data_IF_032986036404
#
_entry.id   IF_032986036404
#
_cell.length_a   1.000
_cell.length_b   1.000
_cell.length_c   1.000
_cell.angle_alpha   90.00
_cell.angle_beta   90.00
_cell.angle_gamma   90.00
#
_symmetry.space_group_name_H-M   'P 1'
#
loop_
_entity.id
_entity.type
_entity.pdbx_description
1 polymer ?
#
# COMPACT_ATOMS: atom_id res chain seq x y z
N UNK A 1 -20.19 19.25 -41.06
CA UNK A 1 -18.96 20.40 -42.21
C UNK A 1 -17.55 20.62 -40.89
N UNK A 2 -16.53 19.78 -41.50
CA UNK A 2 -15.81 20.53 -40.62
C UNK A 2 -14.95 21.89 -41.02
N UNK A 3 -15.51 23.20 -40.04
CA UNK A 3 -14.81 24.38 -40.23
C UNK A 3 -13.15 24.78 -40.39
N UNK A 4 -12.90 24.77 -41.22
CA UNK A 4 -11.71 25.06 -42.28
C UNK A 4 -11.14 25.90 -40.53
N UNK A 5 -9.86 25.10 -39.87
CA UNK A 5 -8.88 25.80 -38.57
C UNK A 5 -8.87 27.19 -39.17
N UNK A 6 -8.72 28.48 -37.77
CA UNK A 6 -8.73 29.66 -38.26
C UNK A 6 -6.95 29.96 -38.59
N UNK A 7 -6.36 28.92 -38.50
CA UNK A 7 -4.49 29.30 -38.35
C UNK A 7 -4.41 28.21 -39.86
N UNK A 8 -3.87 29.06 -41.21
CA UNK A 8 -3.48 28.06 -42.25
C UNK A 8 -2.19 28.68 -42.38
N UNK A 9 -1.40 29.42 -41.48
CA UNK A 9 0.05 29.58 -41.84
C UNK A 9 0.77 29.71 -40.35
N UNK A 10 1.94 29.32 -40.01
CA UNK A 10 3.28 29.53 -39.01
C UNK A 10 2.50 30.86 -38.27
N UNK A 11 2.61 32.16 -39.22
CA UNK A 11 2.63 33.42 -38.68
C UNK A 11 1.82 33.35 -37.59
N UNK A 12 0.08 33.33 -38.49
CA UNK A 12 -0.90 33.48 -38.07
C UNK A 12 -0.99 32.38 -36.61
N UNK A 13 -0.31 30.88 -36.42
CA UNK A 13 -0.33 30.61 -35.41
C UNK A 13 0.35 31.08 -33.86
N UNK A 14 1.48 31.30 -34.31
CA UNK A 14 2.56 32.05 -33.65
C UNK A 14 2.08 33.40 -33.16
N UNK A 15 1.12 34.31 -33.80
CA UNK A 15 1.01 35.90 -33.45
C UNK A 15 -0.42 35.39 -32.34
N UNK A 16 -1.06 34.58 -33.05
CA UNK A 16 -2.27 33.95 -32.12
C UNK A 16 -1.68 33.91 -30.41
N UNK A 17 -0.80 33.07 -30.52
CA UNK A 17 -0.60 32.38 -29.31
C UNK A 17 0.55 33.38 -28.44
N UNK A 18 1.03 34.62 -28.87
CA UNK A 18 1.47 35.52 -28.67
C UNK A 18 0.35 36.22 -28.11
N UNK A 19 -0.19 36.48 -28.52
CA UNK A 19 -1.62 37.24 -27.80
C UNK A 19 -2.26 36.94 -26.95
N UNK A 20 -2.21 35.66 -27.11
CA UNK A 20 -3.29 34.93 -25.89
C UNK A 20 -2.19 34.58 -24.56
N UNK A 21 -0.79 35.43 -24.54
CA UNK A 21 0.24 34.94 -23.61
C UNK A 21 0.65 33.52 -23.72
N UNK A 22 0.29 32.18 -24.48
CA UNK A 22 0.74 30.96 -24.53
C UNK A 22 2.31 30.73 -24.19
N UNK A 23 3.16 31.61 -24.51
CA UNK A 23 4.73 32.26 -24.39
C UNK A 23 5.10 31.72 -23.06
N UNK A 24 4.25 32.60 -21.93
CA UNK A 24 4.47 32.13 -20.62
C UNK A 24 4.20 30.78 -20.28
N UNK A 25 3.56 30.17 -20.70
CA UNK A 25 2.55 28.67 -20.38
C UNK A 25 3.84 27.73 -20.60
N UNK A 26 3.73 26.47 -19.61
CA UNK A 26 4.33 25.18 -19.67
C UNK A 26 3.37 24.42 -20.99
N UNK A 27 4.01 24.06 -21.81
CA UNK A 27 3.56 23.15 -23.41
C UNK A 27 3.10 22.11 -22.67
N UNK A 28 3.34 21.54 -21.59
CA UNK A 28 2.28 20.22 -21.02
C UNK A 28 0.95 21.14 -20.48
N UNK A 29 1.22 22.05 -20.20
CA UNK A 29 0.26 23.11 -19.73
C UNK A 29 -1.13 23.08 -20.40
N UNK A 30 -0.58 23.58 -21.60
CA UNK A 30 -1.71 23.91 -22.83
C UNK A 30 -2.30 22.67 -23.56
N UNK A 31 -1.53 21.64 -23.63
CA UNK A 31 -1.99 20.28 -23.85
C UNK A 31 -2.71 19.58 -22.89
N UNK A 32 -3.05 19.95 -22.01
CA UNK A 32 -3.97 19.57 -20.54
C UNK A 32 -4.97 20.11 -20.78
N UNK A 33 -4.98 21.43 -20.96
CA UNK A 33 -5.95 22.37 -20.61
C UNK A 33 -7.52 22.12 -21.05
N UNK A 34 -8.01 22.37 -19.54
CA UNK A 34 -10.04 22.73 -19.76
C UNK A 34 -10.26 23.61 -20.81
N UNK A 35 -10.04 24.20 -21.75
CA UNK A 35 -10.12 25.31 -22.53
C UNK A 35 -9.94 24.64 -24.00
N UNK A 36 -10.65 24.26 -24.80
CA UNK A 36 -10.67 23.68 -26.03
C UNK A 36 -10.14 24.59 -27.64
N UNK A 37 -10.17 25.83 -27.10
CA UNK A 37 -9.51 26.69 -28.07
C UNK A 37 -7.45 26.57 -27.20
N UNK A 38 -7.16 26.10 -26.17
CA UNK A 38 -5.46 26.02 -26.20
C UNK A 38 -5.13 24.50 -26.12
N UNK A 39 -5.87 23.94 -25.96
CA UNK A 39 -5.75 22.31 -26.52
C UNK A 39 -5.33 22.31 -27.90
N UNK A 40 -6.91 23.08 -28.56
CA UNK A 40 -6.44 22.80 -30.30
C UNK A 40 -5.04 23.70 -30.78
N UNK A 41 -5.18 24.86 -30.58
CA UNK A 41 -3.74 25.87 -30.93
C UNK A 41 -2.79 24.71 -30.44
N UNK A 42 -2.06 24.19 -29.42
CA UNK A 42 -1.41 23.60 -29.03
C UNK A 42 -1.19 21.64 -29.93
N UNK A 43 -2.20 21.19 -30.12
CA UNK A 43 -1.89 20.31 -31.02
C UNK A 43 -2.02 20.72 -32.59
N UNK A 44 -2.04 21.97 -32.73
CA UNK A 44 -2.21 22.10 -34.36
C UNK A 44 -0.57 21.96 -34.52
N UNK A 45 0.31 22.81 -33.78
CA UNK A 45 1.97 22.51 -33.62
C UNK A 45 2.40 21.50 -33.68
N UNK A 46 2.13 20.30 -32.92
CA UNK A 46 1.94 18.94 -33.20
C UNK A 46 2.06 18.40 -34.09
N UNK A 47 0.60 18.49 -35.02
CA UNK A 47 0.19 17.72 -36.02
C UNK A 47 0.92 18.40 -37.54
N UNK A 48 1.16 19.54 -37.13
CA UNK A 48 2.65 20.37 -38.51
C UNK A 48 3.69 19.86 -38.56
N UNK A 49 4.12 18.40 -38.67
CA UNK A 49 4.99 17.63 -38.16
C UNK A 49 6.32 17.96 -39.05
N UNK A 50 6.06 18.27 -40.66
CA UNK A 50 7.01 18.88 -41.32
C UNK A 50 7.71 20.23 -41.03
N UNK A 51 7.05 21.10 -40.18
CA UNK A 51 7.26 22.46 -39.75
C UNK A 51 7.96 22.57 -38.22
N UNK A 52 8.13 21.80 -37.51
CA UNK A 52 8.14 21.81 -35.86
C UNK A 52 8.17 22.97 -34.99
N UNK A 53 6.24 23.55 -35.56
CA UNK A 53 6.11 24.92 -35.12
C UNK A 53 6.54 25.27 -33.26
N UNK A 54 6.02 23.70 -32.69
CA UNK A 54 6.24 23.88 -31.55
C UNK A 54 7.38 23.91 -31.11
N UNK A 55 8.43 23.39 -31.84
CA UNK A 55 9.97 24.02 -31.64
C UNK A 55 10.50 25.80 -32.03
N UNK A 56 9.78 26.06 -32.69
CA UNK A 56 10.01 27.50 -33.17
C UNK A 56 9.52 28.60 -31.94
N UNK A 57 8.29 28.01 -31.58
CA UNK A 57 7.35 28.83 -30.69
C UNK A 57 8.20 29.25 -29.74
N UNK A 58 8.62 30.48 -29.16
CA UNK A 58 9.17 30.86 -28.06
C UNK A 58 8.35 30.60 -27.00
N UNK A 59 8.37 29.48 -26.38
CA UNK A 59 7.87 29.12 -25.14
C UNK A 59 8.94 29.51 -24.06
N UNK A 60 8.74 30.60 -23.56
CA UNK A 60 9.40 30.79 -21.78
C UNK A 60 9.28 29.57 -21.15
N UNK A 61 10.36 28.78 -21.25
CA UNK A 61 10.96 28.06 -20.47
C UNK A 61 11.02 28.99 -19.02
N UNK A 62 10.01 28.89 -18.07
CA UNK A 62 10.18 28.95 -16.77
C UNK A 62 10.91 28.21 -16.34
N UNK A 63 12.46 27.84 -16.45
CA UNK A 63 13.35 27.56 -15.76
C UNK A 63 12.87 28.57 -14.16
N UNK A 64 11.90 28.78 -13.57
CA UNK A 64 11.78 28.38 -12.23
C UNK A 64 12.81 27.97 -11.51
N UNK A 65 14.23 28.89 -11.66
CA UNK A 65 15.14 28.37 -11.26
C UNK A 65 15.14 27.83 -9.66
N UNK A 66 14.80 26.85 -9.65
CA UNK A 66 15.00 25.92 -8.30
C UNK A 66 15.59 27.01 -6.90
N UNK A 67 15.15 27.19 -6.39
CA UNK A 67 15.93 28.09 -5.20
C UNK A 67 16.94 27.31 -4.51
N UNK A 68 17.10 25.59 -4.96
CA UNK A 68 18.04 25.22 -4.20
C UNK A 68 19.03 24.91 -5.33
N UNK A 69 20.51 25.49 -5.38
CA UNK A 69 21.22 25.47 -6.63
C UNK A 69 22.22 24.22 -6.23
N UNK A 70 22.51 24.19 -4.93
CA UNK A 70 23.25 23.55 -4.39
C UNK A 70 22.38 22.51 -3.69
N UNK A 71 23.42 21.30 -3.07
CA UNK A 71 22.85 20.30 -2.09
C UNK A 71 22.82 20.76 -0.56
N UNK A 72 23.76 22.18 -0.57
CA UNK A 72 23.44 22.70 1.32
C UNK A 72 22.51 23.49 1.25
N UNK A 73 21.90 24.31 -0.33
CA UNK A 73 20.50 25.32 0.08
C UNK A 73 19.67 24.39 0.01
N UNK A 74 19.37 23.13 -0.70
CA UNK A 74 18.41 22.27 -0.85
C UNK A 74 18.04 21.23 0.84
N UNK A 75 19.54 20.83 1.42
CA UNK A 75 19.16 20.54 2.62
C UNK A 75 19.09 21.36 3.93
N UNK A 76 19.40 22.89 3.50
CA UNK A 76 18.67 23.48 4.40
C UNK A 76 17.51 23.97 4.59
N UNK A 77 17.21 23.67 3.06
CA UNK A 77 15.59 24.33 3.06
C UNK A 77 14.68 22.92 3.55
N UNK A 78 15.13 21.86 3.24
CA UNK A 78 14.56 20.86 4.05
C UNK A 78 14.40 20.52 5.49
N UNK A 79 15.85 20.58 6.38
CA UNK A 79 16.23 20.81 7.62
C UNK A 79 14.77 22.04 8.22
N UNK A 80 14.87 23.74 7.97
CA UNK A 80 13.62 24.43 8.01
C UNK A 80 12.58 24.38 7.88
N UNK A 81 12.43 23.62 6.78
CA UNK A 81 10.72 22.85 6.60
C UNK A 81 10.28 21.63 7.59
N UNK A 82 11.14 21.25 8.60
CA UNK A 82 11.35 19.92 9.02
C UNK A 82 10.76 18.40 8.25
N UNK A 83 11.43 18.64 7.14
CA UNK A 83 11.10 17.68 6.08
C UNK A 83 12.34 15.81 6.60
N UNK A 84 13.22 16.41 7.43
CA UNK A 84 14.03 15.51 8.25
C UNK A 84 13.41 14.97 9.25
N UNK A 85 11.86 15.70 9.68
CA UNK A 85 10.82 14.38 10.88
C UNK A 85 10.33 13.38 10.28
N UNK A 86 10.01 13.31 8.83
CA UNK A 86 8.70 12.95 7.63
C UNK A 86 9.46 11.77 7.03
N UNK A 87 8.61 11.06 6.65
CA UNK A 87 8.96 9.76 5.88
C UNK A 87 9.58 10.12 4.51
N UNK A 88 10.05 10.16 3.80
CA UNK A 88 10.85 10.63 2.67
C UNK A 88 9.19 9.69 1.53
N UNK A 89 8.89 8.67 1.67
CA UNK A 89 8.06 8.42 0.78
C UNK A 89 6.29 9.37 1.17
N UNK A 90 6.21 10.01 1.57
CA UNK A 90 5.11 11.22 2.25
C UNK A 90 5.73 12.19 1.52
N UNK A 91 6.32 12.56 0.64
CA UNK A 91 6.71 13.84 -0.38
C UNK A 91 6.06 13.62 -1.78
N UNK A 92 6.17 12.28 -1.95
CA UNK A 92 5.46 11.86 -3.54
C UNK A 92 3.81 12.21 -3.43
N UNK A 93 3.59 12.15 -2.25
CA UNK A 93 1.91 12.54 -2.00
C UNK A 93 1.44 13.57 -1.34
N UNK A 94 2.63 14.17 -0.87
CA UNK A 94 2.19 16.02 -0.32
C UNK A 94 1.39 16.55 -1.60
N UNK A 95 0.44 17.13 -0.92
CA UNK A 95 -0.74 18.23 -1.47
C UNK A 95 0.21 19.63 -2.23
N UNK A 96 1.55 19.87 -1.40
CA UNK A 96 1.96 21.02 -1.78
C UNK A 96 3.36 20.69 -3.00
N UNK A 97 3.57 21.44 -3.82
CA UNK A 97 4.14 21.12 -4.76
C UNK A 97 5.59 21.59 -4.60
N UNK A 98 5.37 22.71 -3.81
CA UNK A 98 7.20 22.64 -3.50
C UNK A 98 8.16 21.61 -3.02
N UNK A 99 7.09 20.87 -1.67
CA UNK A 99 7.60 19.44 -1.03
C UNK A 99 8.20 18.69 -1.98
N UNK A 100 6.70 18.11 -3.37
CA UNK A 100 7.10 17.39 -4.40
C UNK A 100 8.13 17.78 -5.17
N UNK A 101 8.35 18.83 -5.37
CA UNK A 101 9.39 19.14 -6.55
C UNK A 101 11.16 19.17 -5.38
N UNK A 102 11.08 19.80 -4.12
CA UNK A 102 12.27 19.50 -3.28
C UNK A 102 12.72 17.93 -3.29
N UNK A 103 11.55 16.77 -3.32
CA UNK A 103 11.76 15.75 -3.11
C UNK A 103 12.51 15.30 -3.96
N UNK A 104 11.74 15.48 -5.46
CA UNK A 104 11.78 15.27 -6.81
C UNK A 104 13.62 15.11 -7.05
N UNK A 105 14.16 16.68 -6.55
CA UNK A 105 15.12 17.35 -7.63
C UNK A 105 16.05 16.56 -6.42
N UNK A 106 16.12 16.07 -5.35
CA UNK A 106 16.77 15.27 -4.24
C UNK A 106 17.39 13.62 -4.97
N UNK A 107 16.10 13.17 -5.78
CA UNK A 107 16.32 12.41 -6.44
C UNK A 107 16.98 11.72 -7.78
N UNK A 108 16.82 12.95 -8.50
CA UNK A 108 17.37 13.45 -9.86
C UNK A 108 18.35 13.68 -9.97
N UNK A 109 19.23 14.04 -8.83
CA UNK A 109 20.83 13.81 -8.72
C UNK A 109 21.68 13.34 -9.48
N UNK A 110 21.66 11.69 -10.09
CA UNK A 110 21.99 10.75 -10.78
C UNK A 110 23.23 10.12 -9.74
N UNK A 111 24.67 11.18 -9.64
CA UNK A 111 25.43 10.32 -8.64
C UNK A 111 25.77 10.87 -7.60
N UNK A 112 24.42 12.05 -7.34
CA UNK A 112 24.78 12.44 -6.17
C UNK A 112 23.39 12.72 -5.71
N UNK A 113 22.49 11.60 -5.33
CA UNK A 113 21.21 11.43 -5.09
C UNK A 113 20.99 11.96 -3.61
N UNK A 114 21.08 13.34 -3.36
CA UNK A 114 20.72 13.86 -2.14
C UNK A 114 19.62 14.21 -1.16
N UNK A 115 18.99 12.71 -1.59
CA UNK A 115 18.13 11.98 -0.80
C UNK A 115 18.49 11.43 0.17
N UNK A 116 19.70 10.34 -0.76
CA UNK A 116 20.20 9.34 0.20
C UNK A 116 21.15 9.76 1.83
N UNK A 117 22.03 11.25 1.44
CA UNK A 117 22.32 11.91 2.13
C UNK A 117 21.55 12.45 3.42
N UNK A 118 20.30 12.97 2.69
CA UNK A 118 19.46 13.33 3.80
C UNK A 118 19.15 12.91 4.76
N UNK A 119 19.37 13.72 5.76
CA UNK A 119 18.99 12.87 7.53
C UNK A 119 17.34 12.91 7.75
N UNK A 120 16.65 11.84 7.00
CA UNK A 120 15.59 12.08 7.20
C UNK A 120 15.50 11.39 8.52
N UNK A 121 14.43 11.09 9.08
CA UNK A 121 13.89 10.70 10.31
C UNK A 121 13.56 8.92 9.96
N UNK A 122 14.97 8.05 9.75
CA UNK A 122 14.30 6.68 10.06
C UNK A 122 13.05 6.75 10.73
N UNK A 123 11.44 6.39 10.30
CA UNK A 123 11.09 5.38 11.05
C UNK A 123 11.91 4.24 11.82
N UNK A 124 12.41 4.62 12.30
CA UNK A 124 12.57 3.31 13.24
C UNK A 124 11.23 3.39 14.11
N UNK A 125 10.27 2.55 13.82
CA UNK A 125 9.85 1.89 14.06
C UNK A 125 10.59 1.01 15.01
N UNK A 126 11.27 1.23 15.95
CA UNK A 126 12.15 -0.17 17.14
C UNK A 126 11.00 -1.20 16.85
N UNK A 127 11.60 -2.47 16.11
CA UNK A 127 10.58 -3.72 16.54
C UNK A 127 10.88 -3.88 17.66
N UNK A 128 9.67 -3.84 18.86
CA UNK A 128 9.71 -4.18 20.37
C UNK A 128 10.90 -5.46 20.03
N UNK A 129 11.17 -6.39 18.91
CA UNK A 129 12.23 -7.53 19.14
C UNK A 129 13.14 -6.83 18.45
N UNK A 130 14.91 -6.83 18.90
CA UNK A 130 15.54 -6.73 18.47
C UNK A 130 16.74 -7.89 18.04
N UNK A 131 16.06 -8.73 18.93
CA UNK A 131 17.02 -9.76 18.87
C UNK A 131 16.40 -11.05 18.53
N UNK A 132 17.19 -12.20 17.73
CA UNK A 132 16.25 -13.41 17.36
C UNK A 132 15.98 -14.16 17.90
N UNK A 133 16.02 -13.90 19.63
CA UNK A 133 15.23 -14.82 20.88
C UNK A 133 14.13 -14.20 21.40
N UNK A 134 14.18 -13.08 21.36
CA UNK A 134 12.61 -11.73 21.25
C UNK A 134 11.66 -12.11 20.35
N UNK A 135 12.13 -12.43 18.92
CA UNK A 135 11.49 -12.61 17.88
C UNK A 135 10.56 -14.05 17.65
N UNK A 136 11.82 -15.39 18.07
CA UNK A 136 11.01 -16.50 18.22
C UNK A 136 10.10 -16.73 19.55
N UNK A 137 10.86 -15.60 20.78
CA UNK A 137 9.27 -15.91 21.58
C UNK A 137 8.14 -15.33 21.76
N UNK A 138 8.40 -14.45 20.68
CA UNK A 138 7.14 -13.59 20.92
C UNK A 138 6.60 -14.59 19.24
N UNK A 139 6.90 -15.41 18.92
CA UNK A 139 6.17 -16.33 17.74
C UNK A 139 5.44 -17.45 18.09
N UNK A 140 6.18 -17.80 19.66
CA UNK A 140 5.70 -18.78 20.05
C UNK A 140 4.66 -18.31 21.35
N UNK A 141 4.65 -17.08 21.70
CA UNK A 141 3.24 -16.72 22.33
C UNK A 141 2.12 -16.30 21.54
N UNK A 142 2.56 -15.68 20.44
CA UNK A 142 1.47 -15.97 19.35
C UNK A 142 1.02 -16.83 18.65
N UNK A 143 1.51 -18.15 19.43
CA UNK A 143 1.03 -19.38 18.27
C UNK A 143 1.21 -19.51 16.98
N UNK A 144 2.51 -19.31 16.39
CA UNK A 144 2.63 -19.20 15.00
C UNK A 144 3.42 -20.20 15.16
N UNK A 145 3.96 -20.59 15.50
CA UNK A 145 4.34 -22.45 15.38
C UNK A 145 3.68 -23.61 15.32
N UNK A 146 2.14 -22.78 15.59
CA UNK A 146 0.97 -23.75 14.84
C UNK A 146 0.70 -23.20 13.64
N UNK A 147 0.99 -22.49 12.82
CA UNK A 147 0.82 -22.01 11.91
C UNK A 147 1.37 -22.16 10.55
N UNK A 148 1.15 -22.32 9.42
CA UNK A 148 2.09 -22.60 8.06
C UNK A 148 2.87 -21.56 7.80
N UNK A 149 4.02 -21.79 6.81
CA UNK A 149 4.55 -20.43 6.87
C UNK A 149 4.03 -19.74 5.27
N UNK A 150 2.98 -20.39 4.60
CA UNK A 150 1.92 -19.54 3.72
C UNK A 150 0.93 -19.21 4.05
N UNK A 151 0.55 -19.17 5.38
CA UNK A 151 -1.14 -18.99 6.19
C UNK A 151 -0.17 -17.41 6.34
N UNK A 152 0.77 -17.16 7.38
CA UNK A 152 1.81 -16.40 7.68
C UNK A 152 1.58 -15.29 7.26
N UNK A 153 2.42 -15.54 5.55
CA UNK A 153 2.62 -14.64 4.57
C UNK A 153 1.65 -13.77 4.02
N UNK A 154 0.33 -14.64 4.21
CA UNK A 154 -1.37 -14.18 3.64
C UNK A 154 -1.66 -13.62 4.98
N UNK A 155 -1.69 -13.54 5.79
CA UNK A 155 -2.00 -13.23 6.78
C UNK A 155 -3.01 -11.69 6.47
N UNK A 156 -4.18 -11.70 6.59
CA UNK A 156 -4.61 -10.39 7.05
C UNK A 156 -4.01 -9.18 8.18
N UNK A 157 -3.77 -9.83 8.91
CA UNK A 157 -2.88 -9.38 10.35
C UNK A 157 -1.50 -8.80 9.86
N UNK A 158 -1.48 -7.49 10.13
CA UNK A 158 0.04 -6.43 9.21
C UNK A 158 1.10 -6.90 9.88
N UNK A 159 0.91 -7.44 11.64
CA UNK A 159 2.01 -7.48 12.60
C UNK A 159 2.53 -9.02 12.35
N UNK A 160 1.82 -10.27 12.08
CA UNK A 160 1.97 -11.22 11.73
C UNK A 160 2.87 -11.68 9.75
N UNK A 161 2.33 -10.94 8.89
CA UNK A 161 3.06 -10.28 8.01
C UNK A 161 4.19 -10.17 8.05
N UNK A 162 4.75 -8.84 9.00
CA UNK A 162 5.58 -8.07 9.15
C UNK A 162 6.42 -9.17 10.38
N UNK A 163 6.14 -9.77 10.59
CA UNK A 163 6.91 -11.23 11.85
C UNK A 163 7.20 -11.92 11.07
N UNK A 164 6.56 -12.45 9.85
CA UNK A 164 7.40 -13.23 8.88
C UNK A 164 8.30 -12.82 7.69
N UNK A 165 7.51 -11.50 7.46
CA UNK A 165 8.78 -11.45 6.33
C UNK A 165 9.93 -10.78 6.71
N UNK A 166 10.58 -10.10 8.23
CA UNK A 166 11.31 -10.12 8.58
C UNK A 166 12.32 -11.70 8.91
N UNK A 167 11.39 -12.39 9.50
CA UNK A 167 12.28 -13.56 8.96
C UNK A 167 12.79 -14.50 8.25
N UNK A 168 12.13 -13.86 7.09
CA UNK A 168 12.68 -13.89 5.65
C UNK A 168 13.73 -13.56 5.22
N UNK A 169 13.64 -12.12 5.27
CA UNK A 169 14.41 -11.33 4.74
C UNK A 169 16.03 -11.17 5.39
N UNK A 170 15.94 -11.71 7.07
CA UNK A 170 17.53 -11.79 7.02
C UNK A 170 18.41 -12.73 6.18
N UNK A 171 19.03 -12.08 5.38
CA UNK A 171 20.55 -12.64 4.61
C UNK A 171 19.72 -14.02 4.18
N UNK A 172 19.62 -14.72 3.10
CA UNK A 172 19.94 -15.98 2.65
C UNK A 172 20.92 -16.50 3.42
N UNK A 173 20.49 -18.24 3.72
CA UNK A 173 21.08 -19.16 4.58
C UNK A 173 20.82 -19.14 5.48
N UNK A 174 20.67 -17.86 6.63
CA UNK A 174 20.25 -17.56 8.23
C UNK A 174 19.24 -17.50 8.26
N UNK A 175 18.23 -17.29 7.58
CA UNK A 175 17.02 -16.49 7.95
C UNK A 175 16.00 -17.94 8.64
N UNK A 176 16.08 -17.21 10.14
CA UNK A 176 15.61 -17.67 11.39
C UNK A 176 14.46 -18.51 10.90
N UNK A 177 13.40 -18.10 10.03
CA UNK A 177 12.06 -18.55 9.66
C UNK A 177 12.46 -20.33 9.75
N UNK A 178 13.67 -20.47 9.11
CA UNK A 178 14.56 -22.32 8.94
C UNK A 178 14.28 -22.73 10.07
N UNK A 179 14.86 -22.39 11.40
CA UNK A 179 15.10 -22.98 12.88
C UNK A 179 14.14 -22.60 13.53
N UNK A 180 13.17 -21.92 13.39
CA UNK A 180 11.43 -21.43 13.80
C UNK A 180 10.98 -22.85 13.75
N UNK A 181 10.59 -23.28 15.06
CA UNK A 181 9.71 -24.68 15.31
C UNK A 181 8.54 -24.52 14.44
N UNK A 182 7.93 -24.56 13.12
CA UNK A 182 7.02 -24.57 12.50
C UNK A 182 6.54 -26.18 12.87
N UNK A 183 5.92 -26.51 14.08
CA UNK A 183 5.42 -28.15 13.81
C UNK A 183 4.62 -27.69 12.61
N UNK A 184 5.42 -28.74 11.59
CA UNK A 184 4.40 -29.36 10.46
C UNK A 184 3.56 -29.98 11.63
N UNK A 185 3.02 -29.99 11.90
CA UNK A 185 1.29 -30.43 13.16
C UNK A 185 0.92 -31.62 11.77
N UNK A 186 1.43 -32.52 11.56
CA UNK A 186 0.94 -33.92 11.19
C UNK A 186 0.66 -34.17 12.60
N UNK A 187 -0.49 -33.69 12.91
CA UNK A 187 -1.59 -33.96 13.88
C UNK A 187 -1.71 -35.75 14.19
N UNK A 188 -1.06 -36.56 14.99
CA UNK A 188 -1.63 -37.42 15.08
C UNK A 188 -2.65 -38.05 14.43
N UNK A 189 -2.63 -39.83 13.74
CA UNK A 189 -3.79 -40.07 13.23
C UNK A 189 -4.75 -40.12 14.15
N UNK A 190 -5.94 -39.80 14.05
CA UNK A 190 -7.17 -39.93 14.89
C UNK A 190 -7.28 -38.67 15.92
N UNK A 191 -6.04 -37.34 16.03
CA UNK A 191 -6.14 -36.35 16.78
C UNK A 191 -7.56 -35.53 16.37
N UNK A 192 -8.01 -35.65 15.17
CA UNK A 192 -8.92 -34.67 14.86
C UNK A 192 -10.61 -35.42 15.45
N UNK A 193 -10.47 -36.84 15.49
CA UNK A 193 -11.53 -37.57 15.81
C UNK A 193 -11.94 -37.29 17.48
N UNK A 194 -10.95 -36.62 18.02
CA UNK A 194 -11.03 -36.51 19.50
C UNK A 194 -12.09 -35.01 19.66
N UNK A 195 -13.45 -35.42 20.08
CA UNK A 195 -13.83 -33.99 20.35
C UNK A 195 -13.28 -32.90 20.80
N UNK A 196 -12.50 -32.95 22.29
CA UNK A 196 -11.38 -32.19 23.14
C UNK A 196 -10.44 -31.70 22.38
N UNK A 197 -10.07 -31.91 21.21
CA UNK A 197 -8.98 -31.65 20.49
C UNK A 197 -9.57 -30.61 19.69
N UNK A 198 -10.76 -30.48 18.94
CA UNK A 198 -11.75 -29.97 17.80
C UNK A 198 -12.17 -28.69 18.77
N UNK A 199 -12.68 -28.99 20.30
CA UNK A 199 -13.12 -28.10 20.77
C UNK A 199 -12.05 -26.81 21.37
N UNK A 200 -10.89 -27.17 21.63
CA UNK A 200 -9.38 -27.01 22.01
C UNK A 200 -9.12 -25.51 21.01
N UNK A 201 -9.11 -26.43 19.39
CA UNK A 201 -8.55 -25.75 18.63
C UNK A 201 -9.73 -24.54 18.19
N UNK A 202 -10.74 -24.69 18.28
CA UNK A 202 -12.19 -23.91 17.88
C UNK A 202 -12.19 -22.78 18.87
N UNK A 203 -12.33 -23.14 19.79
CA UNK A 203 -12.72 -21.92 21.34
C UNK A 203 -11.47 -20.89 21.11
N UNK A 204 -10.04 -21.24 20.52
CA UNK A 204 -9.16 -20.32 20.25
C UNK A 204 -9.54 -19.41 19.03
N UNK A 205 -10.17 -20.24 18.16
CA UNK A 205 -10.57 -19.06 16.56
C UNK A 205 -11.73 -18.01 17.30
N UNK A 206 -12.75 -18.70 18.17
CA UNK A 206 -14.24 -18.24 18.09
C UNK A 206 -13.43 -16.86 19.09
N UNK A 207 -12.45 -16.83 19.92
CA UNK A 207 -12.28 -16.29 21.04
C UNK A 207 -11.78 -15.02 20.67
N UNK A 208 -10.58 -15.36 19.10
CA UNK A 208 -9.98 -14.49 18.44
C UNK A 208 -10.86 -13.42 17.42
N UNK A 209 -12.17 -14.18 17.10
CA UNK A 209 -12.90 -13.32 15.83
C UNK A 209 -14.24 -13.00 16.53
N UNK A 210 -14.36 -13.19 17.90
CA UNK A 210 -15.40 -12.74 18.93
C UNK A 210 -16.88 -13.40 18.35
N UNK A 211 -16.80 -14.35 17.16
CA UNK A 211 -17.84 -14.69 17.17
C UNK A 211 -17.96 -16.58 16.41
N UNK A 212 -18.70 -17.29 16.52
CA UNK A 212 -18.46 -18.61 15.52
C UNK A 212 -18.18 -18.45 14.20
N UNK A 213 -16.80 -19.40 13.99
CA UNK A 213 -16.28 -19.15 12.34
C UNK A 213 -17.42 -20.00 11.31
N UNK A 214 -16.92 -18.98 10.00
CA UNK A 214 -17.42 -19.51 8.92
C UNK A 214 -16.40 -20.44 8.42
N UNK A 215 -17.25 -21.65 7.45
CA UNK A 215 -16.37 -22.09 6.61
C UNK A 215 -15.18 -21.32 5.77
N UNK A 216 -15.52 -20.02 5.55
CA UNK A 216 -14.69 -19.32 4.61
C UNK A 216 -13.62 -18.57 5.10
N UNK A 217 -14.07 -18.16 6.29
CA UNK A 217 -13.17 -17.53 7.55
C UNK A 217 -11.71 -18.60 8.08
N UNK A 218 -12.90 -19.87 8.50
CA UNK A 218 -11.54 -21.27 8.60
C UNK A 218 -10.79 -21.25 7.33
N UNK A 219 -11.50 -21.12 5.96
CA UNK A 219 -10.09 -21.52 5.24
C UNK A 219 -9.60 -20.13 5.18
N UNK A 220 -9.55 -18.98 4.97
CA UNK A 220 -8.60 -17.61 5.25
C UNK A 220 -7.51 -17.80 6.42
N UNK A 221 -8.14 -18.27 7.78
CA UNK A 221 -7.02 -18.68 8.07
C UNK A 221 -5.70 -20.11 8.07
N UNK A 222 -6.75 -20.82 7.31
CA UNK A 222 -5.36 -21.99 7.15
C UNK A 222 -5.97 -22.94 8.05
N UNK A 223 -7.22 -22.63 8.35
CA UNK A 223 -7.58 -23.89 8.87
C UNK A 223 -8.56 -24.92 8.59
N UNK A 224 -8.21 -25.21 7.09
CA UNK A 224 -8.81 -26.16 6.67
C UNK A 224 -9.16 -28.04 6.97
N UNK A 225 -7.80 -27.91 8.22
CA UNK A 225 -8.29 -29.13 8.70
C UNK A 225 -9.25 -29.79 9.62
N UNK A 226 -9.79 -28.30 10.15
CA UNK A 226 -11.27 -28.27 11.30
C UNK A 226 -12.29 -28.20 10.66
N UNK A 227 -12.50 -28.05 8.96
CA UNK A 227 -13.63 -28.39 8.20
C UNK A 227 -13.82 -29.98 7.61
N UNK A 228 -12.57 -30.79 8.09
CA UNK A 228 -12.61 -31.93 7.70
C UNK A 228 -12.93 -32.83 9.22
N UNK A 229 -12.07 -32.27 10.40
CA UNK A 229 -12.56 -32.88 11.26
C UNK A 229 -14.07 -32.58 11.79
N UNK A 230 -14.92 -31.48 11.35
CA UNK A 230 -16.74 -31.47 11.90
C UNK A 230 -17.26 -32.25 11.11
N UNK A 231 -16.54 -33.18 9.93
CA UNK A 231 -17.55 -34.47 9.81
C UNK A 231 -17.18 -35.33 10.59
N UNK A 232 -16.46 -35.83 11.47
CA UNK A 232 -15.97 -36.82 12.58
C UNK A 232 -17.42 -35.63 13.62
N UNK A 233 -17.75 -35.17 14.02
CA UNK A 233 -18.27 -34.66 14.66
C UNK A 233 -20.59 -34.42 14.25
N UNK A 234 -20.72 -34.52 13.01
CA UNK A 234 -21.87 -34.53 12.91
C UNK A 234 -21.83 -32.73 11.96
N UNK A 235 -20.91 -32.42 11.23
CA UNK A 235 -20.59 -31.06 10.95
C UNK A 235 -20.72 -30.31 11.23
N UNK A 236 -20.82 -28.67 11.14
CA UNK A 236 -20.34 -27.85 11.21
C UNK A 236 -21.73 -27.03 12.09
N UNK A 237 -22.86 -27.75 12.19
CA UNK A 237 -23.90 -27.17 12.54
C UNK A 237 -23.78 -28.12 14.34
N UNK A 238 -23.82 -29.34 13.75
CA UNK A 238 -23.58 -29.89 15.51
C UNK A 238 -22.50 -29.63 16.22
N UNK A 239 -21.32 -29.19 15.56
CA UNK A 239 -20.53 -28.75 16.39
C UNK A 239 -20.61 -27.35 16.87
N UNK A 240 -21.16 -26.28 16.13
CA UNK A 240 -22.03 -24.88 16.68
C UNK A 240 -22.54 -25.23 18.17
N UNK A 241 -23.94 -26.14 17.87
CA UNK A 241 -24.65 -26.42 19.24
C UNK A 241 -23.56 -26.99 19.91
N UNK A 242 -22.96 -27.87 19.75
CA UNK A 242 -22.04 -28.94 20.93
C UNK A 242 -21.06 -27.93 21.84
N UNK A 243 -20.64 -26.44 21.26
CA UNK A 243 -19.92 -25.55 21.69
C UNK A 243 -20.61 -24.42 22.69
N UNK A 244 -21.74 -24.53 22.51
CA UNK A 244 -22.79 -23.43 23.19
C UNK A 244 -23.01 -22.26 22.08
N UNK A 245 -22.96 -22.25 20.89
CA UNK A 245 -23.29 -21.17 19.98
C UNK A 245 -24.68 -21.64 19.16
N UNK A 246 -25.15 -22.19 20.13
CA UNK A 246 -26.52 -22.88 19.40
C UNK A 246 -28.00 -22.16 19.41
N UNK A 247 -28.82 -21.38 18.61
CA UNK A 247 -30.04 -20.89 18.79
C UNK A 247 -30.27 -19.43 19.38
N UNK A 248 -29.42 -19.33 20.39
CA UNK A 248 -29.72 -17.84 20.92
C UNK A 248 -29.23 -16.41 20.20
N UNK A 249 -28.14 -16.74 19.50
CA UNK A 249 -27.27 -15.44 19.07
C UNK A 249 -28.48 -14.89 17.95
N UNK A 250 -28.73 -15.74 17.03
CA UNK A 250 -29.18 -15.24 16.38
C UNK A 250 -30.80 -14.39 16.58
N UNK A 251 -31.52 -15.62 17.59
CA UNK A 251 -32.81 -14.39 17.84
C UNK A 251 -32.27 -13.17 18.83
N UNK A 252 -31.60 -13.25 19.27
CA UNK A 252 -31.35 -11.92 20.10
C UNK A 252 -30.93 -10.46 19.23
N UNK A 253 -29.58 -11.12 18.41
CA UNK A 253 -29.20 -9.72 17.43
C UNK A 253 -30.45 -9.58 16.55
N UNK A 254 -32.08 -10.75 16.32
CA UNK A 254 -32.59 -10.05 15.33
C UNK A 254 -33.87 -9.73 16.17
N UNK A 255 -34.02 -9.57 17.47
CA UNK A 255 -34.77 -9.27 18.42
C UNK A 255 -33.89 -7.39 18.60
N UNK A 256 -33.07 -7.57 18.47
CA UNK A 256 -32.13 -6.51 18.82
C UNK A 256 -32.48 -5.70 17.77
N UNK A 257 -32.33 -5.70 16.44
CA UNK A 257 -32.29 -5.21 15.30
C UNK A 257 -33.62 -4.46 15.12
N UNK A 258 -34.58 -5.35 15.43
CA UNK A 258 -35.45 -4.67 15.37
C UNK A 258 -37.14 -4.27 16.09
N UNK A 259 -36.11 -4.40 17.49
CA UNK A 259 -36.82 -3.85 18.54
C UNK A 259 -36.34 -2.30 18.98
N UNK A 260 -34.84 -1.77 18.38
CA UNK A 260 -34.38 -0.17 18.14
C UNK A 260 -34.97 0.70 17.18
N UNK A 261 -36.17 0.20 16.66
CA UNK A 261 -36.69 1.59 15.35
C UNK A 261 -37.98 2.33 16.14
N UNK A 262 -38.38 2.02 17.15
CA UNK A 262 -39.26 2.96 17.48
C UNK A 262 -38.80 4.00 18.87
#
# INVERSE_FOLDING_TARGET
MAGKSPWQTYEEWEAEGLNKGYDKRNPASLEGSKKTEERSWYKRATYMRKEKWKQRFPFTRKLEISPWQTYEEWKQYGIENGFNQRNPASFDKSEESEERAWYKKGLRGGKTNWAQEFPFAKKLEISPWQTYEEWKQYGLEKRYDGRSRGSLRKSGNKDERRWYCRGVNVGSEQGWLKTFPFTKLEKPKGYWKNWSNVERELSTIVNNLGHFPTQEELKNLGRNNLNAAFRHHGGLCAVRQKIGYGEQDHLEEFVRRYTSED
#
